data_IF_472014972173
#
_entry.id   IF_472014972173
#
_cell.length_a   1.000
_cell.length_b   1.000
_cell.length_c   1.000
_cell.angle_alpha   90.00
_cell.angle_beta   90.00
_cell.angle_gamma   90.00
#
_symmetry.space_group_name_H-M   'P 1'
#
loop_
_entity.id
_entity.type
_entity.pdbx_description
1 polymer ?
#
# COMPACT_ATOMS: atom_id res chain seq x y z
N UNK A 1 -29.89 -29.06 -18.25
CA UNK A 1 -28.38 -28.72 -18.38
C UNK A 1 -28.52 -27.59 -18.14
N UNK A 2 -27.81 -26.94 -17.05
CA UNK A 2 -27.38 -25.45 -16.90
C UNK A 2 -26.15 -25.72 -17.54
N UNK A 3 -25.77 -24.46 -18.43
CA UNK A 3 -24.72 -24.28 -19.55
C UNK A 3 -23.56 -23.51 -18.06
N UNK A 4 -22.58 -24.36 -18.21
CA UNK A 4 -21.82 -23.82 -17.31
C UNK A 4 -21.04 -22.86 -17.83
N UNK A 5 -20.89 -21.56 -16.89
CA UNK A 5 -20.50 -20.22 -17.87
C UNK A 5 -18.47 -20.54 -17.93
N UNK A 6 -17.80 -20.78 -19.35
CA UNK A 6 -16.55 -21.23 -19.46
C UNK A 6 -15.84 -19.93 -18.60
N UNK A 7 -16.48 -18.65 -18.16
CA UNK A 7 -15.24 -17.74 -17.76
C UNK A 7 -15.00 -18.17 -16.44
N UNK A 8 -13.83 -17.91 -15.84
CA UNK A 8 -13.25 -17.76 -15.07
C UNK A 8 -13.88 -17.00 -14.19
N UNK A 9 -13.98 -18.22 -12.38
CA UNK A 9 -14.86 -17.27 -11.32
C UNK A 9 -13.68 -16.67 -10.78
N UNK A 10 -14.14 -15.54 -10.15
CA UNK A 10 -13.32 -15.01 -9.17
C UNK A 10 -13.36 -15.30 -7.87
N UNK A 11 -12.21 -15.76 -7.08
CA UNK A 11 -12.06 -15.87 -5.37
C UNK A 11 -13.20 -15.58 -4.54
N UNK A 12 -13.48 -15.87 -3.93
CA UNK A 12 -14.71 -15.30 -2.72
C UNK A 12 -14.01 -14.24 -2.16
N UNK A 13 -14.67 -13.15 -1.72
CA UNK A 13 -14.05 -12.11 -1.37
C UNK A 13 -13.39 -10.83 -2.49
N UNK A 14 -13.21 -11.51 -3.55
CA UNK A 14 -12.74 -10.46 -4.43
C UNK A 14 -14.41 -9.46 -5.29
N UNK A 15 -15.05 -10.00 -5.20
CA UNK A 15 -16.24 -9.28 -4.95
C UNK A 15 -16.80 -8.45 -4.39
N UNK A 16 -16.50 -8.77 -3.39
CA UNK A 16 -16.76 -7.79 -1.96
C UNK A 16 -15.75 -6.55 -1.60
N UNK A 17 -14.99 -6.41 -2.60
CA UNK A 17 -14.12 -5.56 -2.74
C UNK A 17 -14.08 -3.88 -3.00
N UNK A 18 -14.95 -3.33 -2.44
CA UNK A 18 -15.23 -1.92 -3.05
C UNK A 18 -14.03 -1.11 -3.61
N UNK A 19 -13.95 -0.26 -4.62
CA UNK A 19 -12.97 0.50 -5.51
C UNK A 19 -11.96 1.26 -4.39
N UNK A 20 -10.86 1.86 -4.27
CA UNK A 20 -10.44 2.98 -3.77
C UNK A 20 -10.73 4.11 -4.35
N UNK A 21 -11.25 4.87 -3.39
CA UNK A 21 -11.79 6.10 -3.83
C UNK A 21 -10.57 7.44 -3.13
N UNK A 22 -9.60 7.64 -4.16
CA UNK A 22 -9.40 8.62 -3.77
C UNK A 22 -8.92 9.74 -2.91
N UNK A 23 -7.88 10.76 -2.26
CA UNK A 23 -8.82 12.01 -2.10
C UNK A 23 -8.96 13.19 -3.35
N UNK A 24 -9.74 13.82 -3.31
CA UNK A 24 -10.30 14.87 -4.42
C UNK A 24 -8.98 15.74 -4.41
N UNK A 25 -8.95 15.91 -5.71
CA UNK A 25 -7.51 17.11 -6.01
C UNK A 25 -8.43 18.14 -6.45
N UNK A 26 -9.82 18.28 -6.44
CA UNK A 26 -10.17 19.72 -7.16
C UNK A 26 -11.54 19.97 -6.29
N UNK A 27 -12.04 21.43 -5.84
CA UNK A 27 -12.84 21.99 -5.26
C UNK A 27 -13.75 22.43 -6.39
N UNK A 28 -14.84 22.79 -6.18
CA UNK A 28 -15.91 23.68 -6.60
C UNK A 28 -15.72 24.62 -6.21
N UNK A 29 -15.63 25.92 -7.18
CA UNK A 29 -15.77 27.90 -6.82
C UNK A 29 -14.55 27.67 -5.99
N UNK A 30 -13.83 27.58 -5.58
CA UNK A 30 -12.53 28.18 -5.49
C UNK A 30 -11.23 28.56 -6.76
N UNK A 31 -10.33 29.56 -6.20
CA UNK A 31 -9.62 30.10 -7.11
C UNK A 31 -7.95 29.67 -6.82
N UNK A 32 -8.35 28.87 -5.76
CA UNK A 32 -6.88 28.05 -5.10
C UNK A 32 -7.49 27.06 -4.16
N UNK A 33 -6.92 25.86 -4.58
CA UNK A 33 -7.13 24.70 -4.23
C UNK A 33 -5.98 24.22 -3.60
N UNK A 34 -6.34 23.56 -2.05
CA UNK A 34 -5.58 23.32 -0.88
C UNK A 34 -5.63 21.55 -1.05
N UNK A 35 -4.94 21.36 -1.45
CA UNK A 35 -4.98 19.42 -1.05
C UNK A 35 -4.14 18.69 -0.40
N UNK A 36 -5.06 18.63 0.62
CA UNK A 36 -4.80 18.04 2.02
C UNK A 36 -4.90 16.56 2.34
N UNK A 37 -5.41 15.93 1.14
CA UNK A 37 -5.23 14.28 1.10
C UNK A 37 -4.57 14.22 0.24
N UNK A 38 -4.15 12.25 0.57
CA UNK A 38 -3.21 11.45 0.31
C UNK A 38 -1.42 11.97 0.51
N UNK A 39 -1.61 12.30 1.84
CA UNK A 39 -0.10 12.99 2.52
C UNK A 39 0.80 13.22 1.57
N UNK A 40 0.95 14.23 0.66
CA UNK A 40 1.60 15.12 -0.34
C UNK A 40 1.84 16.14 0.81
N UNK A 41 3.25 15.94 0.20
CA UNK A 41 3.96 17.42 0.64
C UNK A 41 3.79 18.35 -0.13
N UNK A 42 3.60 19.90 0.53
CA UNK A 42 3.69 20.87 -0.23
C UNK A 42 4.83 21.74 -0.62
N UNK A 43 6.04 20.64 -0.14
CA UNK A 43 7.28 21.16 -0.52
C UNK A 43 7.96 20.50 -1.59
N UNK A 44 7.65 19.79 -2.24
CA UNK A 44 7.74 19.30 -3.44
C UNK A 44 8.98 18.32 -2.86
N UNK A 45 9.92 17.72 -4.09
CA UNK A 45 10.62 16.74 -3.56
C UNK A 45 12.21 18.03 -3.56
N UNK A 46 13.15 17.10 -2.37
CA UNK A 46 14.30 17.82 -2.57
C UNK A 46 15.34 17.78 -3.60
N UNK A 47 16.13 18.81 -3.67
CA UNK A 47 16.66 19.22 -5.07
C UNK A 47 17.90 17.93 -5.38
N UNK A 48 18.27 17.25 -3.90
CA UNK A 48 19.06 16.14 -3.77
C UNK A 48 18.68 15.17 -5.27
N UNK A 49 17.06 14.93 -4.72
CA UNK A 49 16.16 13.72 -5.23
C UNK A 49 15.77 14.42 -7.07
N UNK A 50 15.57 15.46 -7.24
CA UNK A 50 15.26 15.80 -8.21
C UNK A 50 16.99 15.52 -9.43
N UNK A 51 18.10 15.48 -8.55
CA UNK A 51 19.15 15.57 -9.45
C UNK A 51 19.51 14.12 -9.71
N UNK A 52 19.34 13.24 -8.55
CA UNK A 52 19.51 11.53 -9.01
C UNK A 52 18.41 11.11 -9.70
N UNK A 53 16.80 11.40 -9.58
CA UNK A 53 16.19 11.28 -10.55
C UNK A 53 16.73 11.33 -12.44
N UNK A 54 17.22 12.56 -12.58
CA UNK A 54 17.32 12.88 -13.73
C UNK A 54 18.49 12.48 -14.21
N UNK A 55 19.68 12.20 -13.47
CA UNK A 55 20.65 11.02 -13.71
C UNK A 55 20.39 9.46 -13.63
N UNK A 56 19.10 8.96 -13.16
CA UNK A 56 18.78 7.89 -13.70
C UNK A 56 18.01 7.72 -15.26
N UNK A 57 17.60 8.86 -15.54
CA UNK A 57 16.62 9.02 -16.48
C UNK A 57 17.65 8.58 -17.46
N UNK A 58 18.85 8.61 -17.78
CA UNK A 58 20.45 8.18 -19.08
C UNK A 58 20.26 6.30 -18.81
N UNK A 59 19.66 6.26 -18.08
CA UNK A 59 20.17 4.71 -17.50
C UNK A 59 18.57 3.40 -17.78
N UNK A 60 17.58 4.13 -18.42
CA UNK A 60 16.62 3.57 -18.46
C UNK A 60 16.17 1.80 -19.42
N UNK A 61 17.71 1.90 -19.83
CA UNK A 61 17.44 0.55 -20.98
C UNK A 61 18.33 -0.41 -19.98
N UNK A 62 18.86 0.01 -18.50
CA UNK A 62 19.65 -0.76 -17.73
C UNK A 62 18.26 -1.55 -16.46
N UNK A 63 18.28 -3.30 -16.98
CA UNK A 63 17.47 -3.72 -16.08
C UNK A 63 17.88 -3.51 -14.65
N UNK A 64 16.89 -3.43 -13.68
CA UNK A 64 16.98 -2.95 -12.44
C UNK A 64 17.53 -4.22 -11.46
N UNK A 65 18.40 -3.63 -10.26
CA UNK A 65 19.27 -4.56 -9.27
C UNK A 65 17.59 -4.75 -8.65
N UNK A 66 16.98 -6.04 -8.76
CA UNK A 66 16.17 -7.39 -7.98
C UNK A 66 16.66 -6.88 -6.31
N UNK A 67 17.73 -6.85 -5.86
CA UNK A 67 17.99 -6.71 -4.56
C UNK A 67 17.51 -5.34 -4.03
N UNK A 68 17.37 -4.43 -4.28
CA UNK A 68 17.37 -3.03 -4.57
C UNK A 68 18.29 -2.77 -3.13
N UNK A 69 19.70 -3.18 -3.15
CA UNK A 69 20.62 -3.26 -1.99
C UNK A 69 21.20 -2.05 -1.81
N UNK A 70 21.42 -0.91 -2.99
CA UNK A 70 21.50 0.64 -2.47
C UNK A 70 20.71 1.26 -1.87
N UNK A 71 19.03 1.18 -2.12
CA UNK A 71 18.02 1.80 -1.21
C UNK A 71 18.05 1.17 0.31
N UNK A 72 18.29 0.04 0.47
CA UNK A 72 18.30 -1.04 1.62
C UNK A 72 19.32 -0.92 2.57
N UNK A 73 20.54 -0.36 1.93
CA UNK A 73 22.13 0.38 2.82
C UNK A 73 21.25 1.28 3.14
N UNK A 74 21.39 2.48 2.46
CA UNK A 74 20.55 3.96 2.33
C UNK A 74 19.82 3.69 3.61
N UNK A 75 18.49 3.13 3.71
CA UNK A 75 18.30 3.26 4.63
C UNK A 75 18.64 2.57 6.32
N UNK A 76 19.13 1.67 6.22
CA UNK A 76 19.57 0.98 6.90
C UNK A 76 21.09 1.89 7.92
N UNK A 77 21.26 2.48 7.13
CA UNK A 77 22.61 3.37 7.73
C UNK A 77 21.61 4.85 7.91
N UNK A 78 20.84 5.03 7.38
CA UNK A 78 20.04 6.58 7.55
C UNK A 78 18.95 5.75 9.39
N UNK A 79 18.76 4.76 9.70
CA UNK A 79 17.22 4.63 10.47
C UNK A 79 18.15 3.59 11.90
N UNK A 80 19.49 3.28 11.25
CA UNK A 80 20.20 1.85 12.25
C UNK A 80 19.70 1.18 12.12
N UNK A 81 18.99 -0.06 11.08
CA UNK A 81 18.29 -1.24 10.75
C UNK A 81 19.13 -1.50 9.82
N UNK A 82 19.23 -3.17 10.44
CA UNK A 82 19.91 -4.35 9.66
C UNK A 82 19.17 -4.26 8.25
N UNK A 83 19.87 -3.79 6.92
CA UNK A 83 19.65 -4.02 5.60
C UNK A 83 19.51 -5.36 5.29
N UNK A 84 19.61 -6.26 6.04
CA UNK A 84 19.27 -7.72 5.64
C UNK A 84 17.82 -8.05 6.00
N UNK A 85 17.31 -7.08 6.65
CA UNK A 85 16.11 -7.09 7.45
C UNK A 85 14.93 -6.12 6.16
N UNK A 86 15.26 -5.35 5.83
CA UNK A 86 14.63 -4.52 4.69
C UNK A 86 13.99 -5.31 3.58
N UNK A 87 13.02 -4.92 3.51
CA UNK A 87 11.96 -5.25 2.40
C UNK A 87 11.50 -3.74 1.60
N UNK A 88 11.84 -3.86 0.42
CA UNK A 88 11.14 -2.65 -0.34
C UNK A 88 9.88 -2.94 -1.42
N UNK A 89 9.10 -2.65 -1.74
CA UNK A 89 8.30 -2.51 -3.07
C UNK A 89 8.09 -1.38 -3.16
N UNK A 90 6.92 -0.98 -3.99
CA UNK A 90 5.98 -0.13 -4.87
C UNK A 90 5.03 1.07 -4.03
N UNK A 91 6.00 1.07 -2.78
CA UNK A 91 4.94 1.87 -1.94
C UNK A 91 4.62 0.46 -0.43
N UNK A 92 3.72 1.04 0.39
CA UNK A 92 3.18 0.25 1.13
C UNK A 92 2.42 -0.60 0.62
N UNK A 93 1.67 -0.20 0.03
CA UNK A 93 0.63 -1.19 -0.72
C UNK A 93 1.19 -2.21 -0.74
N UNK A 94 1.89 -2.63 -2.10
CA UNK A 94 2.72 -3.40 -2.35
C UNK A 94 3.06 -4.53 -1.12
N UNK A 95 3.66 -4.23 -0.48
CA UNK A 95 4.21 -4.40 1.02
C UNK A 95 3.16 -5.31 2.01
N UNK A 96 2.00 -4.39 2.09
CA UNK A 96 0.96 -4.90 2.45
C UNK A 96 0.18 -6.09 1.82
N UNK A 97 0.29 -6.19 0.59
CA UNK A 97 -0.31 -7.08 -0.64
C UNK A 97 0.46 -8.62 -0.36
N UNK A 98 1.51 -7.97 -0.53
CA UNK A 98 2.64 -9.11 -0.34
C UNK A 98 2.47 -9.74 0.80
N UNK A 99 2.32 -9.61 2.15
CA UNK A 99 2.52 -10.10 3.43
C UNK A 99 1.08 -10.53 3.93
N UNK A 100 -0.45 -10.14 3.11
CA UNK A 100 -1.25 -10.77 3.20
C UNK A 100 -1.44 -11.80 1.79
N UNK A 101 -1.09 -12.03 1.15
CA UNK A 101 -0.38 -13.49 0.56
C UNK A 101 -0.01 -14.20 0.78
N UNK A 102 1.12 -13.85 1.61
CA UNK A 102 2.51 -14.86 2.68
C UNK A 102 1.67 -15.22 3.37
N UNK A 103 0.57 -14.78 4.47
CA UNK A 103 0.37 -15.17 5.80
C UNK A 103 -1.21 -15.36 5.84
N UNK A 104 -2.02 -14.84 4.56
CA UNK A 104 -3.16 -14.96 5.02
C UNK A 104 -4.23 -15.52 3.50
N UNK A 105 -5.05 -16.64 4.13
CA UNK A 105 -6.03 -17.38 3.22
C UNK A 105 -7.34 -17.69 3.70
N UNK A 106 -7.72 -18.71 2.98
CA UNK A 106 -9.58 -19.19 3.16
C UNK A 106 -9.44 -19.30 4.57
N UNK A 107 -10.35 -18.94 5.42
CA UNK A 107 -10.14 -19.24 7.20
C UNK A 107 -9.39 -18.25 7.97
N UNK A 108 -8.24 -17.54 7.45
CA UNK A 108 -7.88 -16.55 8.34
C UNK A 108 -7.89 -15.65 8.87
N UNK A 109 -7.70 -14.70 9.47
CA UNK A 109 -8.75 -13.52 10.16
C UNK A 109 -7.06 -12.34 9.89
N UNK A 110 -7.43 -11.12 9.73
CA UNK A 110 -7.09 -10.12 9.49
C UNK A 110 -7.12 -8.93 10.50
N UNK A 111 -6.69 -8.22 11.37
CA UNK A 111 -6.84 -7.45 12.33
C UNK A 111 -6.60 -5.84 12.06
N UNK A 112 -7.91 -5.03 11.56
CA UNK A 112 -7.58 -3.72 11.64
C UNK A 112 -8.60 -2.94 12.33
N UNK A 113 -7.96 -1.41 12.48
CA UNK A 113 -9.06 -0.31 13.17
C UNK A 113 -9.97 0.03 12.50
N UNK A 114 -10.90 0.48 12.87
CA UNK A 114 -12.13 1.45 12.46
C UNK A 114 -11.55 2.63 11.29
N UNK A 115 -10.96 3.19 11.90
CA UNK A 115 -10.18 4.41 11.11
C UNK A 115 -8.84 3.73 10.55
N UNK A 116 -8.54 2.81 10.21
CA UNK A 116 -7.48 1.90 9.90
C UNK A 116 -7.22 2.44 8.02
N UNK A 117 -6.44 1.88 7.68
CA UNK A 117 -5.98 2.14 6.23
C UNK A 117 -6.98 1.43 5.04
N UNK A 118 -7.69 1.76 4.39
CA UNK A 118 -8.74 1.25 3.35
C UNK A 118 -7.94 -0.36 2.85
N UNK A 119 -6.55 -0.08 2.51
CA UNK A 119 -5.73 -0.81 1.64
C UNK A 119 -5.69 -2.01 2.95
N UNK A 120 -5.68 -1.84 4.12
CA UNK A 120 -5.53 -3.41 4.90
C UNK A 120 -7.13 -4.09 4.52
N UNK A 121 -8.11 -4.02 4.57
CA UNK A 121 -9.00 -4.73 4.41
C UNK A 121 -9.29 -5.32 2.67
N UNK A 122 -9.41 -4.13 2.06
CA UNK A 122 -8.45 -4.87 0.32
C UNK A 122 -7.72 -5.89 0.29
N UNK A 123 -6.44 -5.73 0.94
CA UNK A 123 -5.27 -6.82 0.91
C UNK A 123 -5.98 -8.33 1.60
N UNK A 124 -6.85 -7.88 2.52
CA UNK A 124 -6.75 -9.16 3.17
C UNK A 124 -8.28 -10.07 2.28
N UNK A 125 -8.97 -9.51 1.87
CA UNK A 125 -10.22 -9.88 0.99
C UNK A 125 -9.32 -10.28 -0.37
N UNK A 126 -8.70 -9.86 -0.67
CA UNK A 126 -8.41 -10.16 -1.61
C UNK A 126 -7.06 -11.63 -1.60
N UNK A 127 -6.11 -11.35 -0.75
CA UNK A 127 -5.86 -12.93 -0.14
C UNK A 127 -7.00 -13.80 0.37
N UNK A 128 -8.33 -13.98 0.43
CA UNK A 128 -9.40 -14.55 0.96
C UNK A 128 -9.70 -14.83 2.30
N UNK A 129 -9.26 -13.98 3.32
CA UNK A 129 -9.52 -13.98 4.79
C UNK A 129 -10.36 -13.07 4.94
N UNK A 130 -11.10 -12.96 6.25
CA UNK A 130 -11.53 -12.29 6.75
C UNK A 130 -11.58 -10.95 7.74
N UNK A 131 -11.30 -9.78 7.06
CA UNK A 131 -11.66 -8.36 8.02
C UNK A 131 -11.88 -8.47 9.17
N UNK A 132 -10.94 -8.55 10.49
CA UNK A 132 -11.78 -8.15 11.89
C UNK A 132 -12.17 -7.00 12.21
N UNK A 133 -12.39 -5.91 12.05
CA UNK A 133 -12.57 -4.32 12.29
C UNK A 133 -12.91 -4.08 14.00
N UNK A 134 -11.53 -3.65 14.48
CA UNK A 134 -11.81 -3.49 16.24
C UNK A 134 -12.02 -2.02 15.97
N UNK A 135 -12.70 -1.61 17.57
CA UNK A 135 -12.94 -0.37 18.07
C UNK A 135 -11.46 0.44 18.08
N UNK A 136 -11.12 1.74 18.38
CA UNK A 136 -9.92 2.12 18.75
C UNK A 136 -10.15 3.18 20.14
N UNK A 137 -9.46 3.74 21.15
CA UNK A 137 -9.73 3.89 21.83
C UNK A 137 -8.75 5.47 21.81
N UNK A 138 -9.83 6.35 21.90
CA UNK A 138 -9.45 8.22 21.38
C UNK A 138 -8.28 8.12 19.77
N UNK A 139 -9.02 7.70 19.19
CA UNK A 139 -8.09 7.57 17.64
C UNK A 139 -6.84 6.32 17.72
N UNK A 140 -6.87 5.63 18.70
CA UNK A 140 -5.10 4.81 18.93
C UNK A 140 -5.69 3.59 19.23
N UNK A 141 -5.27 2.68 18.12
CA UNK A 141 -5.24 1.38 18.39
C UNK A 141 -5.26 0.51 19.51
N UNK A 142 -5.78 -0.16 20.46
CA UNK A 142 -6.14 -0.59 21.57
C UNK A 142 -6.07 -2.06 21.47
N UNK A 143 -4.84 -2.51 22.23
CA UNK A 143 -4.65 -4.16 22.14
C UNK A 143 -5.33 -5.00 23.45
N UNK A 144 -6.23 -4.23 23.58
CA UNK A 144 -7.31 -4.80 24.80
C UNK A 144 -8.51 -5.00 23.98
N UNK A 145 -9.12 -4.73 22.72
CA UNK A 145 -10.00 -4.80 22.24
C UNK A 145 -9.97 -5.40 21.30
#
# INVERSE_FOLDING_TARGET
MSRVDPRPTPRSGIMAIEAYVPGKSTAKGGTKVHKLSSNETPHGPSPAALAAYRAAAEKLDIYPDGSVRALREAIGARFGLDPARILCGNGSDDILHLLAAAYIGPGDEGIMTVHGFQIYKIAILAAGGTPVIVPEVDLTASVDE
#
